data_IF_294996413716
#
_entry.id   IF_294996413716
#
_cell.length_a   1.000
_cell.length_b   1.000
_cell.length_c   1.000
_cell.angle_alpha   90.00
_cell.angle_beta   90.00
_cell.angle_gamma   90.00
#
_symmetry.space_group_name_H-M   'P 1'
#
loop_
_entity.id
_entity.type
_entity.pdbx_description
1 polymer ?
#
# COMPACT_ATOMS: atom_id res chain seq x y z
N UNK A 1 49.22 -10.65 0.75
CA UNK A 1 48.36 -10.54 0.32
C UNK A 1 47.20 -9.59 0.69
N UNK A 2 46.29 -8.66 0.09
CA UNK A 2 45.91 -7.71 0.88
C UNK A 2 44.03 -8.07 1.15
N UNK A 3 43.73 -8.70 1.53
CA UNK A 3 42.10 -8.85 1.14
C UNK A 3 41.31 -7.48 1.40
N UNK A 4 40.78 -7.58 0.25
CA UNK A 4 39.84 -6.04 -0.10
C UNK A 4 38.91 -5.92 1.19
N UNK A 5 39.25 -4.66 1.16
CA UNK A 5 37.89 -4.08 2.62
C UNK A 5 37.07 -4.19 1.85
N UNK A 6 35.42 -5.51 2.06
CA UNK A 6 34.52 -5.31 1.64
C UNK A 6 33.44 -4.18 1.81
N UNK A 7 33.41 -3.30 1.90
CA UNK A 7 32.49 -1.87 2.11
C UNK A 7 30.74 -2.15 1.95
N UNK A 8 30.53 -3.45 2.39
CA UNK A 8 29.16 -4.47 2.37
C UNK A 8 28.61 -3.91 3.36
N UNK A 9 27.23 -3.41 3.32
CA UNK A 9 26.10 -3.45 4.44
C UNK A 9 25.78 -4.92 4.69
N UNK A 10 25.95 -5.22 5.48
CA UNK A 10 25.12 -6.58 6.07
C UNK A 10 23.87 -6.60 5.48
N UNK A 11 23.10 -7.39 4.76
CA UNK A 11 21.62 -7.37 4.61
C UNK A 11 21.06 -7.84 5.71
N UNK A 12 20.10 -7.07 6.58
CA UNK A 12 19.31 -7.20 7.80
C UNK A 12 18.84 -8.72 7.65
N UNK A 13 19.06 -9.50 8.75
CA UNK A 13 18.33 -11.09 8.89
C UNK A 13 16.85 -10.95 9.56
N UNK A 14 16.00 -9.83 8.72
CA UNK A 14 14.70 -9.64 9.40
C UNK A 14 13.92 -10.91 8.84
N UNK A 15 13.25 -11.86 10.03
CA UNK A 15 12.01 -12.83 9.19
C UNK A 15 10.59 -11.83 8.07
N UNK A 16 10.38 -12.38 7.12
CA UNK A 16 9.50 -11.99 6.41
C UNK A 16 8.53 -12.53 6.66
N UNK A 17 8.15 -13.24 7.42
CA UNK A 17 6.89 -13.72 8.10
C UNK A 17 6.64 -13.18 9.56
N UNK A 18 5.21 -12.11 9.85
CA UNK A 18 5.24 -11.62 11.06
C UNK A 18 4.47 -12.33 11.98
N UNK A 19 3.35 -13.08 11.47
CA UNK A 19 2.57 -14.08 11.95
C UNK A 19 1.92 -15.42 11.09
N UNK A 20 2.47 -16.76 12.01
CA UNK A 20 1.64 -17.72 10.92
C UNK A 20 0.80 -18.63 11.50
N UNK A 21 -0.43 -18.44 10.40
CA UNK A 21 -1.55 -19.28 11.83
C UNK A 21 -1.56 -20.57 10.48
N UNK A 22 -0.98 -21.51 11.15
CA UNK A 22 -0.91 -23.16 10.34
C UNK A 22 -0.32 -22.78 9.03
N UNK A 23 -1.12 -22.97 7.64
CA UNK A 23 -0.62 -22.29 6.60
C UNK A 23 -0.32 -21.38 5.49
N UNK A 24 -1.20 -20.34 6.72
CA UNK A 24 -1.29 -18.85 6.23
C UNK A 24 -0.56 -18.29 7.09
N UNK A 25 0.69 -17.57 5.92
CA UNK A 25 1.60 -16.48 6.37
C UNK A 25 1.49 -15.39 6.46
N UNK A 26 1.42 -14.67 7.21
CA UNK A 26 0.91 -12.86 6.64
C UNK A 26 2.77 -11.93 6.47
N UNK A 27 2.76 -11.64 5.66
CA UNK A 27 4.37 -11.01 6.09
C UNK A 27 4.38 -9.25 5.60
N UNK A 28 5.33 -8.73 6.03
CA UNK A 28 5.84 -7.70 6.18
C UNK A 28 5.19 -6.75 4.70
N UNK A 29 5.54 -7.10 3.46
CA UNK A 29 5.13 -6.50 2.41
C UNK A 29 3.39 -6.70 2.13
N UNK A 30 2.64 -7.69 3.07
CA UNK A 30 1.20 -7.63 2.74
C UNK A 30 0.65 -6.75 3.62
N UNK A 31 1.17 -6.24 4.89
CA UNK A 31 0.96 -4.87 5.63
C UNK A 31 1.09 -3.96 4.40
N UNK A 32 2.51 -3.87 3.90
CA UNK A 32 2.73 -2.02 2.98
C UNK A 32 2.02 -2.82 1.96
N UNK A 33 1.14 -3.26 1.35
CA UNK A 33 0.18 -3.26 0.40
C UNK A 33 -1.60 -3.11 1.06
N UNK A 34 -1.42 -3.41 2.04
CA UNK A 34 -3.03 -2.99 2.60
C UNK A 34 -2.65 -1.51 2.99
N UNK A 35 -1.89 -1.06 3.67
CA UNK A 35 -1.54 0.38 4.28
C UNK A 35 -1.46 1.21 3.21
N UNK A 36 -0.84 1.00 1.98
CA UNK A 36 -0.61 1.84 1.19
C UNK A 36 -1.75 1.76 0.07
N UNK A 37 -2.77 1.13 0.25
CA UNK A 37 -4.21 1.02 -0.14
C UNK A 37 -5.46 1.70 0.09
N UNK A 38 -5.07 1.45 2.25
CA UNK A 38 -6.00 2.52 2.80
C UNK A 38 -5.63 3.87 3.30
N UNK A 39 -4.15 3.94 2.75
CA UNK A 39 -3.91 5.72 2.78
C UNK A 39 -3.80 6.50 1.46
N UNK A 40 -4.14 5.41 -0.11
CA UNK A 40 -4.70 6.12 -0.69
C UNK A 40 -5.94 6.19 -0.90
N UNK A 41 -6.80 5.18 -0.44
CA UNK A 41 -8.07 5.38 -0.65
C UNK A 41 -8.47 6.97 0.36
N UNK A 42 -7.84 7.00 1.96
CA UNK A 42 -8.46 8.23 2.42
C UNK A 42 -7.69 9.42 2.28
N UNK A 43 -6.59 8.83 1.17
CA UNK A 43 -5.91 10.66 0.33
C UNK A 43 -6.99 11.06 -0.36
N UNK A 44 -7.32 9.83 -1.20
CA UNK A 44 -8.56 10.26 -2.52
C UNK A 44 -9.64 11.13 -1.98
N UNK A 45 -10.35 10.58 -0.87
CA UNK A 45 -11.32 10.92 -0.33
C UNK A 45 -10.65 12.01 0.51
N UNK A 46 -10.28 12.44 1.21
CA UNK A 46 -9.71 13.57 1.58
C UNK A 46 -9.51 14.93 0.62
N UNK A 47 -9.03 15.06 -0.84
CA UNK A 47 -8.75 14.86 -1.75
C UNK A 47 -10.59 15.71 -2.06
N UNK A 48 -11.12 14.91 -2.57
CA UNK A 48 -12.64 15.48 -2.96
C UNK A 48 -12.99 16.00 -2.26
N UNK A 49 -12.89 15.95 -0.76
CA UNK A 49 -13.24 16.71 0.22
C UNK A 49 -12.67 17.66 -0.08
N UNK A 50 -11.58 18.42 -0.24
CA UNK A 50 -11.22 19.63 -0.45
C UNK A 50 -11.42 20.78 -1.59
N UNK A 51 -12.16 19.58 -2.61
CA UNK A 51 -12.73 20.28 -2.85
C UNK A 51 -14.09 21.17 -2.94
N UNK A 52 -14.66 20.27 -2.48
CA UNK A 52 -16.09 20.60 -1.89
C UNK A 52 -15.90 21.91 -0.94
N UNK A 53 -15.00 21.95 0.11
CA UNK A 53 -14.43 22.92 0.61
C UNK A 53 -14.20 24.25 0.39
N UNK A 54 -13.73 24.38 -0.82
CA UNK A 54 -13.08 25.38 -1.62
C UNK A 54 -14.36 25.88 -2.47
N UNK A 55 -15.41 25.43 -2.74
CA UNK A 55 -16.85 25.52 -3.47
C UNK A 55 -16.04 25.36 -4.95
N UNK A 56 -14.97 24.28 -5.01
CA UNK A 56 -14.90 24.11 -6.72
C UNK A 56 -16.10 22.16 -6.96
N UNK A 57 -16.08 22.07 -7.97
CA UNK A 57 -16.41 21.06 -8.69
C UNK A 57 -15.48 20.08 -8.58
N UNK A 58 -16.04 18.69 -7.53
CA UNK A 58 -14.97 17.88 -7.12
C UNK A 58 -15.02 16.71 -8.77
N UNK A 59 -13.97 16.24 -9.53
CA UNK A 59 -14.25 15.30 -10.75
C UNK A 59 -14.66 13.98 -10.17
N UNK A 60 -14.81 13.53 -9.41
CA UNK A 60 -15.65 12.60 -8.92
C UNK A 60 -16.14 12.29 -7.41
N UNK A 61 -17.18 11.78 -7.61
CA UNK A 61 -17.77 11.90 -5.98
C UNK A 61 -16.55 10.98 -5.16
N UNK A 62 -17.18 10.99 -3.56
CA UNK A 62 -16.67 9.81 -2.89
C UNK A 62 -16.95 8.32 -3.35
N UNK A 63 -18.45 7.79 -3.48
CA UNK A 63 -18.94 6.54 -3.57
C UNK A 63 -17.84 6.43 -5.14
N UNK A 64 -18.29 7.09 -6.49
CA UNK A 64 -17.37 6.84 -7.42
C UNK A 64 -15.67 6.47 -6.59
N UNK A 65 -15.09 6.72 -6.64
CA UNK A 65 -13.67 6.86 -5.72
C UNK A 65 -13.54 5.14 -5.04
N UNK A 66 -14.29 4.77 -4.28
CA UNK A 66 -14.24 3.96 -3.40
C UNK A 66 -14.84 2.51 -4.24
N UNK A 67 -16.03 2.61 -5.64
CA UNK A 67 -16.47 1.36 -6.30
C UNK A 67 -14.63 1.94 -7.24
N UNK A 68 -13.93 2.10 -7.48
CA UNK A 68 -12.85 2.42 -8.39
C UNK A 68 -12.11 1.54 -7.61
N UNK A 69 -11.38 1.79 -6.13
CA UNK A 69 -10.71 1.55 -5.56
C UNK A 69 -11.12 -0.50 -5.64
N UNK A 70 -12.06 -0.31 -5.52
CA UNK A 70 -12.93 -1.90 -5.45
C UNK A 70 -12.49 -2.56 -6.57
N UNK A 71 -13.03 -2.06 -7.83
CA UNK A 71 -12.29 -2.74 -9.14
C UNK A 71 -11.17 -2.80 -9.21
N UNK A 72 -10.11 -2.06 -8.88
CA UNK A 72 -9.29 -2.23 -9.43
C UNK A 72 -8.33 -3.08 -8.27
N UNK A 73 -8.51 -3.11 -6.91
CA UNK A 73 -8.10 -3.79 -6.08
C UNK A 73 -8.21 -5.32 -6.68
N UNK A 74 -9.54 -5.49 -7.27
CA UNK A 74 -9.80 -7.02 -7.85
C UNK A 74 -9.09 -7.05 -9.13
N UNK A 75 -8.98 -6.32 -9.90
CA UNK A 75 -7.67 -6.22 -11.56
C UNK A 75 -6.44 -6.78 -10.94
N UNK A 76 -6.24 -6.03 -9.63
CA UNK A 76 -4.53 -6.24 -9.75
C UNK A 76 -4.91 -7.80 -9.23
N UNK A 77 -5.19 -8.28 -8.21
CA UNK A 77 -5.46 -9.64 -7.98
C UNK A 77 -5.93 -10.38 -8.84
N UNK A 78 -7.07 -10.47 -9.93
CA UNK A 78 -7.27 -10.97 -11.03
C UNK A 78 -6.12 -11.66 -11.81
N UNK A 79 -5.47 -10.33 -12.28
CA UNK A 79 -4.19 -10.49 -13.38
C UNK A 79 -4.66 -9.75 -14.88
#
# INVERSE_FOLDING_TARGET
>A
MISPISLAIAFPMIDPVIVQFGPLAIRWYSLAYIGGLLFAWWYVRRLIRSYVRGSLDPPMSEIEADDFLLWATIGVVAG
#
